data_IF_544807941182
#
_entry.id   IF_544807941182
#
_cell.length_a   1.000
_cell.length_b   1.000
_cell.length_c   1.000
_cell.angle_alpha   90.00
_cell.angle_beta   90.00
_cell.angle_gamma   90.00
#
_symmetry.space_group_name_H-M   'P 1'
#
loop_
_entity.id
_entity.type
_entity.pdbx_description
1 polymer ?
#
# COMPACT_ATOMS: atom_id res chain seq x y z
N UNK A 1 -23.79 -4.47 3.78
CA UNK A 1 -23.63 -2.53 3.72
C UNK A 1 -22.26 -2.89 4.55
N UNK A 2 -21.40 -2.33 3.27
CA UNK A 2 -19.64 -3.04 3.68
C UNK A 2 -19.83 -2.18 5.11
N UNK A 3 -18.44 -2.46 5.78
CA UNK A 3 -18.15 -1.69 6.66
C UNK A 3 -16.33 -1.35 7.19
N UNK A 4 -16.21 -0.70 7.04
CA UNK A 4 -14.36 -0.47 7.59
C UNK A 4 -14.32 -0.33 9.04
N UNK A 5 -13.19 -1.80 8.73
CA UNK A 5 -13.04 -2.11 10.13
C UNK A 5 -11.26 -1.50 10.60
N UNK A 6 -10.80 -1.29 11.49
CA UNK A 6 -9.56 0.01 11.77
C UNK A 6 -8.79 -0.88 12.78
N UNK A 7 -7.74 -1.54 12.50
CA UNK A 7 -6.95 -1.94 13.47
C UNK A 7 -5.60 -1.34 13.67
N UNK A 8 -5.46 -0.73 15.17
CA UNK A 8 -4.18 0.33 15.38
C UNK A 8 -2.92 -0.45 15.78
N UNK A 9 -2.12 -0.46 15.45
CA UNK A 9 -1.12 -1.22 15.75
C UNK A 9 0.41 -0.67 15.79
N UNK A 10 1.06 -1.23 16.15
CA UNK A 10 2.58 -0.79 16.98
C UNK A 10 3.51 -0.69 15.02
N UNK A 11 3.71 0.81 14.90
CA UNK A 11 4.46 0.71 13.41
C UNK A 11 3.45 0.63 12.27
N UNK A 12 2.27 0.43 11.94
CA UNK A 12 1.58 0.08 11.44
C UNK A 12 -0.12 0.28 11.81
N UNK A 13 -1.06 0.88 11.02
CA UNK A 13 -2.73 0.89 11.27
C UNK A 13 -2.40 0.40 10.12
N UNK A 14 -3.55 -0.30 10.13
CA UNK A 14 -4.52 -1.66 9.01
C UNK A 14 -5.83 -1.15 8.74
N UNK A 15 -6.92 -1.01 7.89
CA UNK A 15 -7.75 -1.03 7.42
C UNK A 15 -8.38 -1.79 6.30
N UNK A 16 -9.23 -2.49 7.11
CA UNK A 16 -10.21 -3.51 5.95
C UNK A 16 -11.45 -3.00 5.51
N UNK A 17 -12.15 -3.01 4.50
CA UNK A 17 -13.58 -2.84 3.86
C UNK A 17 -13.95 -3.46 3.91
N UNK A 18 -14.78 -4.95 4.51
CA UNK A 18 -15.18 -5.72 4.90
C UNK A 18 -16.93 -5.69 4.64
N UNK A 19 -17.63 -6.68 3.19
CA UNK A 19 -18.79 -6.53 2.87
C UNK A 19 -18.75 -7.87 2.44
N UNK A 20 -20.24 -8.52 3.47
CA UNK A 20 -20.72 -9.87 3.55
C UNK A 20 -19.28 -10.98 4.02
N UNK A 21 -18.16 -10.76 5.04
CA UNK A 21 -17.27 -11.27 5.25
C UNK A 21 -16.28 -11.30 4.39
N UNK A 22 -15.92 -10.56 3.61
CA UNK A 22 -14.88 -10.45 1.87
C UNK A 22 -14.69 -9.00 2.08
N UNK A 23 -13.30 -9.11 2.02
CA UNK A 23 -12.59 -7.58 1.72
C UNK A 23 -12.90 -7.04 0.57
N UNK A 24 -13.41 -6.05 0.17
CA UNK A 24 -13.22 -5.17 -0.53
C UNK A 24 -12.34 -4.39 -0.91
N UNK A 25 -11.73 -3.67 0.01
CA UNK A 25 -10.50 -3.18 0.28
C UNK A 25 -9.79 -2.85 1.03
N UNK A 26 -8.20 -2.54 0.77
CA UNK A 26 -7.58 -2.13 2.02
C UNK A 26 -6.81 -1.01 2.06
N UNK A 27 -6.46 -0.54 3.38
CA UNK A 27 -5.86 1.01 3.62
C UNK A 27 -4.48 0.20 4.24
N UNK A 28 -3.28 1.01 4.39
CA UNK A 28 -1.96 0.62 5.51
C UNK A 28 -1.56 2.05 5.38
N UNK A 29 -1.45 1.86 6.73
CA UNK A 29 -0.74 3.56 7.63
C UNK A 29 0.57 3.31 8.28
N UNK A 30 1.57 3.98 8.25
CA UNK A 30 2.62 3.72 8.73
C UNK A 30 3.08 4.92 9.34
N UNK A 31 2.74 4.99 10.59
CA UNK A 31 3.23 6.57 11.81
C UNK A 31 4.80 7.55 10.71
N UNK A 32 4.24 7.98 10.69
CA UNK A 32 5.28 9.15 9.93
C UNK A 32 5.28 9.78 8.44
N UNK A 33 4.34 8.84 8.11
CA UNK A 33 4.82 9.61 6.64
C UNK A 33 3.52 10.58 6.12
N UNK A 34 3.76 11.45 5.34
CA UNK A 34 3.17 12.32 4.90
C UNK A 34 2.02 11.24 4.36
N UNK A 35 0.53 12.08 3.93
CA UNK A 35 -0.69 11.34 2.96
C UNK A 35 -1.10 12.11 2.25
N UNK A 36 -1.34 12.02 0.75
CA UNK A 36 -2.13 12.79 0.02
C UNK A 36 -3.85 13.47 0.70
N UNK A 37 -3.73 14.68 0.75
CA UNK A 37 -4.80 15.08 1.35
C UNK A 37 -4.39 15.77 2.83
N UNK A 38 -3.29 15.18 3.24
CA UNK A 38 -3.28 15.88 4.36
C UNK A 38 -2.56 17.73 4.13
N UNK A 39 -3.05 18.97 4.93
CA UNK A 39 -2.60 19.96 4.75
C UNK A 39 -1.21 20.62 5.62
N UNK A 40 0.18 20.28 5.38
CA UNK A 40 1.40 20.09 6.49
C UNK A 40 1.52 21.74 6.09
N UNK A 41 2.93 22.54 7.02
CA UNK A 41 3.48 23.56 7.05
C UNK A 41 4.64 22.78 6.77
N UNK A 42 5.35 24.03 5.84
CA UNK A 42 6.88 23.48 5.02
C UNK A 42 7.66 24.60 4.97
N UNK A 43 8.90 24.97 4.87
CA UNK A 43 9.48 26.34 4.37
C UNK A 43 9.57 25.39 2.54
N UNK A 44 10.01 26.84 1.95
CA UNK A 44 10.36 26.66 0.57
C UNK A 44 11.96 26.82 0.34
N UNK A 45 12.18 25.66 0.25
CA UNK A 45 14.10 25.53 0.07
C UNK A 45 14.82 25.98 -1.24
N UNK A 46 14.05 25.60 -2.04
CA UNK A 46 14.27 26.10 -3.85
C UNK A 46 13.31 26.22 -4.65
N UNK A 47 13.59 26.87 -5.77
CA UNK A 47 12.60 27.50 -6.48
C UNK A 47 13.56 27.84 -7.25
N UNK A 48 13.14 27.21 -8.60
CA UNK A 48 13.74 28.30 -9.87
C UNK A 48 13.06 29.52 -10.20
N UNK A 49 14.08 30.72 -10.48
CA UNK A 49 13.26 31.52 -11.14
C UNK A 49 11.52 31.73 -11.77
N UNK A 50 10.56 32.28 -11.13
CA UNK A 50 9.76 32.82 -11.91
C UNK A 50 8.74 31.04 -11.65
N UNK A 51 9.28 30.26 -11.30
CA UNK A 51 8.65 28.61 -11.73
C UNK A 51 7.47 28.64 -10.25
N UNK A 52 6.44 27.85 -10.68
CA UNK A 52 5.07 27.62 -10.45
C UNK A 52 5.77 26.34 -9.46
N UNK A 53 6.60 25.55 -9.71
CA UNK A 53 7.06 24.43 -9.07
C UNK A 53 8.42 25.09 -8.05
N UNK A 54 8.99 24.51 -6.93
CA UNK A 54 9.80 24.46 -5.83
C UNK A 54 9.89 22.94 -5.41
N UNK A 55 10.96 22.93 -4.19
CA UNK A 55 10.94 21.78 -3.57
C UNK A 55 10.83 22.79 -2.03
N UNK A 56 10.27 21.91 -1.14
CA UNK A 56 9.61 22.38 -0.06
C UNK A 56 10.26 21.31 1.59
N UNK A 57 10.18 21.85 2.67
CA UNK A 57 10.96 20.85 3.64
C UNK A 57 10.19 20.64 4.71
N UNK A 58 9.71 19.96 4.84
CA UNK A 58 8.97 19.61 6.29
C UNK A 58 9.78 20.00 7.69
N UNK A 59 8.76 20.41 8.67
CA UNK A 59 10.25 20.59 10.06
C UNK A 59 10.93 19.29 10.61
N UNK A 60 10.13 18.33 10.44
CA UNK A 60 10.80 16.69 10.49
C UNK A 60 11.70 16.25 9.33
N UNK A 61 12.42 17.13 8.56
CA UNK A 61 13.02 16.64 6.98
C UNK A 61 12.13 16.39 5.96
N UNK A 62 11.01 16.38 6.11
CA UNK A 62 10.64 15.29 4.80
C UNK A 62 10.35 16.49 3.41
N UNK A 63 11.01 16.00 2.02
CA UNK A 63 11.13 16.61 0.74
C UNK A 63 9.66 16.63 0.21
N UNK A 64 9.45 17.89 0.00
CA UNK A 64 7.83 17.79 -0.94
C UNK A 64 8.49 18.85 -2.19
N UNK A 65 8.04 17.99 -3.37
CA UNK A 65 7.99 18.77 -4.87
C UNK A 65 6.81 18.95 -5.19
N UNK A 66 6.56 20.64 -4.74
CA UNK A 66 5.15 21.58 -4.63
C UNK A 66 5.19 22.25 -5.98
N UNK A 67 3.49 22.39 -6.22
CA UNK A 67 3.04 22.81 -7.46
C UNK A 67 2.34 24.18 -7.31
N UNK A 68 2.02 25.30 -8.06
CA UNK A 68 1.35 26.33 -8.03
C UNK A 68 1.92 27.24 -7.17
N UNK A 69 2.93 27.02 -7.04
CA UNK A 69 3.51 28.51 -6.13
C UNK A 69 3.34 29.46 -6.47
N UNK A 70 2.98 30.82 -5.95
CA UNK A 70 2.20 31.62 -6.15
C UNK A 70 3.46 32.78 -6.56
N UNK A 71 3.34 33.65 -7.11
CA UNK A 71 4.63 35.03 -7.58
C UNK A 71 5.35 35.55 -6.24
N UNK A 72 4.24 35.63 -5.64
CA UNK A 72 5.61 36.51 -3.97
C UNK A 72 6.09 34.90 -3.63
N UNK A 73 6.12 33.65 -3.70
CA UNK A 73 6.74 32.83 -2.93
C UNK A 73 7.91 33.14 -2.72
N UNK A 74 8.90 33.15 -1.92
CA UNK A 74 10.21 32.76 -1.85
C UNK A 74 11.05 31.65 -1.04
N UNK A 75 12.34 31.88 -1.38
CA UNK A 75 12.86 30.71 -0.55
C UNK A 75 13.47 30.95 0.80
N UNK A 76 13.07 30.12 1.77
CA UNK A 76 13.50 30.57 3.02
C UNK A 76 11.91 31.04 3.79
N UNK A 77 10.84 31.12 2.94
CA UNK A 77 9.41 31.48 3.18
C UNK A 77 8.69 30.31 3.83
N UNK A 78 7.97 30.32 4.75
CA UNK A 78 6.80 29.42 5.56
C UNK A 78 6.00 29.47 4.81
N UNK A 79 5.75 28.64 3.86
CA UNK A 79 4.50 28.06 2.96
C UNK A 79 3.79 26.31 3.74
N UNK A 80 2.02 26.90 2.82
CA UNK A 80 1.35 25.58 3.59
C UNK A 80 0.97 24.73 2.37
N UNK A 81 0.93 23.43 2.36
CA UNK A 81 0.93 22.47 1.13
C UNK A 81 0.34 21.73 1.85
N UNK A 82 -0.96 21.44 0.78
CA UNK A 82 -1.98 19.95 0.52
C UNK A 82 -0.87 19.13 -0.43
N UNK A 83 -0.46 17.68 0.67
CA UNK A 83 0.03 16.53 -0.04
C UNK A 83 -0.90 15.99 -1.32
N UNK A 84 -0.12 15.70 -2.34
CA UNK A 84 -0.95 14.97 -3.02
C UNK A 84 -0.90 13.59 -3.72
N UNK A 85 0.09 13.38 -3.37
CA UNK A 85 1.05 12.07 -3.31
C UNK A 85 1.88 11.66 -2.11
N UNK A 86 2.12 10.85 -1.13
CA UNK A 86 3.30 10.58 -0.55
C UNK A 86 3.81 10.29 -1.05
N UNK A 87 5.24 10.22 -0.27
CA UNK A 87 6.62 10.01 -0.49
C UNK A 87 6.33 8.37 -0.85
N UNK A 88 7.27 7.68 -1.99
CA UNK A 88 7.35 6.24 -2.39
C UNK A 88 8.64 5.68 -2.64
N UNK A 89 9.03 5.15 -2.32
CA UNK A 89 10.29 4.00 -2.14
C UNK A 89 10.13 3.53 -3.79
N UNK A 90 11.25 3.15 -4.75
CA UNK A 90 11.90 2.64 -5.71
C UNK A 90 13.27 1.94 -6.03
N UNK A 91 13.11 1.06 -6.84
CA UNK A 91 14.10 0.66 -6.85
C UNK A 91 15.33 1.74 -7.02
N UNK A 92 16.35 1.90 -6.13
CA UNK A 92 17.70 2.85 -6.69
C UNK A 92 17.08 3.99 -6.38
N UNK A 93 15.63 4.39 -6.25
CA UNK A 93 15.73 6.00 -5.58
C UNK A 93 14.32 5.65 -4.70
N UNK A 94 14.35 7.12 -3.92
CA UNK A 94 12.97 7.91 -3.53
C UNK A 94 12.14 8.51 -4.18
N UNK A 95 11.01 8.44 -4.47
CA UNK A 95 10.16 9.02 -5.13
C UNK A 95 9.32 10.30 -3.99
N UNK A 96 10.02 11.57 -3.50
CA UNK A 96 9.55 12.16 -2.83
C UNK A 96 8.32 12.69 -3.14
N UNK A 97 7.46 13.32 -1.78
CA UNK A 97 5.83 13.74 -1.87
C UNK A 97 5.65 14.44 -2.86
N UNK A 98 4.80 14.53 -3.12
CA UNK A 98 4.10 15.88 -4.29
C UNK A 98 3.30 16.11 -2.97
N UNK A 99 3.32 17.55 -3.68
CA UNK A 99 2.05 18.47 -3.19
C UNK A 99 2.03 19.85 -4.11
N UNK A 100 0.94 21.06 -3.45
CA UNK A 100 0.05 21.59 -4.22
C UNK A 100 0.57 22.57 -3.20
N UNK A 101 0.62 24.16 -3.22
CA UNK A 101 0.79 25.38 -2.54
C UNK A 101 -0.97 25.29 -1.90
N UNK A 102 -1.18 25.96 -1.05
CA UNK A 102 -2.35 26.13 -0.68
C UNK A 102 -2.91 27.22 0.34
N UNK A 103 -3.60 28.21 0.67
CA UNK A 103 -3.63 29.40 1.29
C UNK A 103 -4.76 29.01 2.42
N UNK A 104 -5.70 27.75 2.06
CA UNK A 104 -6.20 27.10 3.08
C UNK A 104 -5.86 26.55 4.03
N UNK A 105 -6.89 26.83 5.44
CA UNK A 105 -6.44 26.35 6.51
C UNK A 105 -6.59 24.79 6.52
N UNK A 106 -5.62 24.00 7.29
CA UNK A 106 -5.88 22.46 7.11
C UNK A 106 -7.79 22.22 7.74
N UNK A 107 -8.27 21.41 6.99
CA UNK A 107 -9.53 20.96 6.90
C UNK A 107 -9.39 19.48 7.57
N UNK A 108 -10.28 19.26 7.92
CA UNK A 108 -10.81 17.82 8.80
C UNK A 108 -10.62 16.98 7.51
N UNK A 109 -10.56 15.35 7.18
CA UNK A 109 -10.48 14.68 6.24
C UNK A 109 -11.91 14.18 5.58
N UNK A 110 -12.48 14.44 4.81
CA UNK A 110 -13.85 13.57 4.65
C UNK A 110 -13.06 12.08 4.30
N UNK A 111 -14.23 10.83 5.07
CA UNK A 111 -14.23 9.92 4.21
C UNK A 111 -12.65 9.27 4.76
N UNK A 112 -12.09 9.59 5.62
CA UNK A 112 -10.78 8.56 6.16
C UNK A 112 -11.40 7.31 6.83
N UNK A 113 -10.93 6.43 6.12
CA UNK A 113 -11.05 5.41 6.94
C UNK A 113 -10.63 4.34 8.37
N UNK A 114 -9.59 5.40 9.11
CA UNK A 114 -8.97 5.29 9.88
C UNK A 114 -9.66 6.00 11.01
N UNK A 115 -9.97 7.09 11.18
CA UNK A 115 -11.23 7.93 11.75
C UNK A 115 -12.38 7.54 11.41
N UNK A 116 -13.23 7.45 11.14
CA UNK A 116 -14.52 6.70 10.83
C UNK A 116 -14.57 5.12 10.41
N UNK A 117 -13.75 4.28 10.92
CA UNK A 117 -14.35 2.94 10.56
C UNK A 117 -14.27 2.44 11.75
N UNK A 118 -14.68 1.62 12.30
CA UNK A 118 -14.77 0.61 13.60
C UNK A 118 -13.41 0.24 13.89
N UNK A 119 -13.09 0.83 15.18
CA UNK A 119 -12.19 0.11 15.73
C UNK A 119 -12.36 -0.94 16.39
N UNK A 120 -11.29 -2.19 15.99
CA UNK A 120 -11.01 -3.05 16.24
C UNK A 120 -10.02 -4.05 16.94
N UNK A 121 -9.85 -4.53 17.84
CA UNK A 121 -8.80 -5.18 18.34
C UNK A 121 -7.95 -6.19 17.23
N UNK A 122 -8.28 -7.28 16.74
CA UNK A 122 -7.93 -7.41 15.80
C UNK A 122 -9.08 -8.00 14.46
N UNK A 123 -8.67 -7.94 13.48
CA UNK A 123 -9.48 -8.72 12.17
C UNK A 123 -10.16 -10.12 12.56
N UNK A 124 -10.87 -10.12 11.71
CA UNK A 124 -11.79 -11.33 11.45
C UNK A 124 -10.51 -12.27 10.97
N UNK A 125 -10.27 -13.74 11.41
CA UNK A 125 -9.55 -14.43 11.03
C UNK A 125 -9.13 -14.56 9.44
N UNK A 126 -7.85 -14.90 8.83
CA UNK A 126 -7.41 -15.14 7.54
C UNK A 126 -8.07 -13.95 6.29
N UNK A 127 -8.94 -12.67 6.95
CA UNK A 127 -9.00 -11.60 5.83
C UNK A 127 -7.58 -10.77 5.58
N UNK A 128 -7.27 -10.65 6.47
CA UNK A 128 -5.63 -9.84 6.86
C UNK A 128 -4.70 -10.91 6.35
N UNK A 129 -4.54 -11.89 6.42
CA UNK A 129 -3.69 -12.94 6.52
C UNK A 129 -3.43 -13.31 4.69
N UNK A 130 -4.47 -13.44 4.25
CA UNK A 130 -4.83 -13.86 2.77
C UNK A 130 -4.42 -12.82 1.96
N UNK A 131 -5.15 -11.29 2.49
CA UNK A 131 -4.51 -10.30 1.66
C UNK A 131 -3.08 -9.98 1.42
N UNK A 132 -2.06 -10.06 2.55
CA UNK A 132 -0.81 -9.84 3.15
C UNK A 132 -0.16 -10.91 2.16
N UNK A 133 -0.36 -12.00 2.29
CA UNK A 133 0.07 -13.30 1.82
C UNK A 133 -0.01 -12.70 0.50
N UNK A 134 -1.24 -12.43 -0.52
CA UNK A 134 -1.25 -12.15 -1.72
C UNK A 134 -0.32 -11.10 -2.03
N UNK A 135 -0.29 -9.89 -1.18
CA UNK A 135 0.70 -8.78 -1.49
C UNK A 135 2.17 -8.99 -1.53
N UNK A 136 2.57 -10.21 -0.48
CA UNK A 136 4.12 -10.42 -0.21
C UNK A 136 4.97 -11.68 -1.73
N UNK A 137 3.94 -11.83 -1.67
CA UNK A 137 4.36 -12.91 -3.37
C UNK A 137 3.51 -12.39 -4.07
N UNK A 138 3.12 -11.54 -4.56
CA UNK A 138 2.65 -10.44 -5.54
C UNK A 138 2.21 -11.52 -6.13
N UNK A 139 1.63 -12.37 -5.89
CA UNK A 139 0.22 -13.74 -6.41
C UNK A 139 -0.71 -13.78 -6.18
N UNK A 140 -1.97 -13.28 -7.23
CA UNK A 140 -3.69 -13.41 -6.66
C UNK A 140 -3.98 -14.67 -7.59
N UNK A 141 -4.37 -15.97 -6.77
CA UNK A 141 -5.08 -16.77 -7.38
C UNK A 141 -6.10 -16.67 -8.10
N UNK A 142 -6.83 -17.47 -9.10
CA UNK A 142 -8.40 -17.68 -9.32
C UNK A 142 -8.46 -18.98 -9.64
N UNK A 143 -9.67 -19.51 -10.39
CA UNK A 143 -9.93 -20.53 -10.84
C UNK A 143 -9.00 -20.42 -12.17
N UNK A 144 -8.53 -21.66 -12.19
CA UNK A 144 -7.56 -22.41 -13.29
C UNK A 144 -6.58 -21.50 -13.99
N UNK A 145 -6.13 -19.84 -13.15
CA UNK A 145 -5.06 -18.83 -13.30
C UNK A 145 -4.61 -18.37 -12.18
N UNK A 146 -3.33 -17.37 -12.39
CA UNK A 146 -3.06 -16.89 -11.66
C UNK A 146 -2.35 -15.60 -11.85
N UNK A 147 -3.02 -13.93 -10.93
CA UNK A 147 -2.77 -12.61 -11.64
C UNK A 147 -1.02 -12.93 -10.86
N UNK A 148 -0.06 -12.22 -11.79
CA UNK A 148 1.17 -12.05 -11.24
C UNK A 148 1.37 -10.26 -11.41
N UNK A 149 2.24 -9.75 -10.26
CA UNK A 149 2.19 -8.40 -10.20
C UNK A 149 3.86 -8.12 -10.19
N UNK A 150 4.39 -7.28 -11.08
CA UNK A 150 5.42 -6.65 -10.58
C UNK A 150 5.49 -5.18 -10.84
N UNK A 151 6.25 -4.47 -9.62
CA UNK A 151 6.63 -3.60 -9.45
C UNK A 151 7.67 -3.07 -9.96
N UNK A 152 7.42 -2.47 -11.25
CA UNK A 152 8.21 -1.41 -11.90
C UNK A 152 8.42 0.23 -11.41
N UNK A 153 9.73 0.74 -11.73
CA UNK A 153 9.92 2.23 -11.42
C UNK A 153 8.68 3.12 -12.25
N UNK A 154 8.04 2.62 -13.76
CA UNK A 154 7.64 3.27 -14.53
C UNK A 154 5.94 2.69 -14.20
N UNK A 155 5.66 1.71 -13.93
CA UNK A 155 4.36 1.03 -13.37
C UNK A 155 4.16 -0.11 -12.95
N UNK A 156 3.24 -0.37 -12.32
CA UNK A 156 2.41 -2.10 -11.62
C UNK A 156 2.59 -2.52 -13.44
N UNK A 157 2.99 -4.16 -13.30
CA UNK A 157 2.48 -4.51 -14.77
C UNK A 157 1.56 -5.63 -13.90
N UNK A 158 0.92 -6.48 -14.13
CA UNK A 158 -0.31 -7.53 -14.06
C UNK A 158 -0.07 -8.39 -15.27
N UNK A 159 0.57 -9.65 -15.09
CA UNK A 159 0.70 -10.73 -15.68
C UNK A 159 -0.72 -11.64 -15.67
N UNK A 160 -1.31 -12.45 -16.60
CA UNK A 160 -2.10 -13.69 -16.55
C UNK A 160 -1.14 -15.04 -16.94
N UNK A 161 -1.42 -15.91 -15.82
CA UNK A 161 -0.57 -17.15 -16.45
C UNK A 161 -1.84 -17.95 -15.83
N UNK A 162 -2.18 -19.22 -16.59
CA UNK A 162 -3.35 -19.99 -16.55
C UNK A 162 -3.11 -21.65 -17.55
N UNK A 163 -3.80 -21.99 -17.25
CA UNK A 163 -4.32 -23.25 -18.07
C UNK A 163 -5.35 -23.23 -19.37
N UNK A 164 -6.04 -22.11 -19.00
CA UNK A 164 -7.53 -22.15 -19.93
C UNK A 164 -7.28 -21.43 -21.50
N UNK A 165 -7.99 -21.69 -22.49
CA UNK A 165 -7.71 -21.01 -23.87
C UNK A 165 -7.31 -19.45 -23.50
N UNK A 166 -6.89 -19.10 -24.08
CA UNK A 166 -6.63 -17.21 -24.26
C UNK A 166 -7.59 -16.32 -23.99
N UNK A 167 -9.10 -16.68 -24.43
CA UNK A 167 -9.97 -15.88 -24.23
C UNK A 167 -10.66 -16.23 -23.04
N UNK A 168 -10.73 -17.70 -23.02
CA UNK A 168 -11.79 -17.94 -21.31
C UNK A 168 -10.50 -17.29 -19.95
N UNK A 169 -9.27 -17.86 -20.33
CA UNK A 169 -8.03 -17.31 -19.55
C UNK A 169 -8.33 -15.63 -19.23
N UNK A 170 -8.31 -14.80 -20.17
CA UNK A 170 -8.52 -13.58 -20.53
C UNK A 170 -9.87 -13.03 -19.37
N UNK A 171 -11.14 -13.61 -19.63
CA UNK A 171 -12.25 -13.28 -19.26
C UNK A 171 -12.55 -13.71 -17.92
N UNK A 172 -11.71 -14.94 -17.66
CA UNK A 172 -11.97 -15.31 -15.65
C UNK A 172 -11.03 -14.55 -14.82
N UNK A 173 -10.09 -14.10 -15.61
CA UNK A 173 -9.24 -13.44 -14.75
C UNK A 173 -9.31 -11.58 -14.70
N UNK A 174 -10.27 -10.99 -15.35
CA UNK A 174 -11.01 -9.35 -15.04
C UNK A 174 -11.66 -9.49 -13.68
N UNK A 175 -12.36 -10.67 -13.14
CA UNK A 175 -13.25 -10.28 -11.81
C UNK A 175 -11.76 -10.11 -10.95
N UNK A 176 -10.99 -11.20 -10.77
CA UNK A 176 -9.83 -10.78 -9.90
C UNK A 176 -9.39 -9.67 -9.82
N UNK A 177 -9.09 -9.05 -10.99
CA UNK A 177 -8.62 -7.70 -11.46
C UNK A 177 -8.91 -6.85 -11.12
N UNK A 178 -10.48 -6.56 -11.11
CA UNK A 178 -11.07 -5.64 -10.50
C UNK A 178 -10.98 -5.62 -9.31
N UNK A 179 -11.34 -6.73 -8.29
CA UNK A 179 -10.42 -6.95 -6.68
C UNK A 179 -9.78 -6.73 -6.03
N UNK A 180 -8.39 -7.15 -6.56
CA UNK A 180 -6.98 -6.40 -6.83
C UNK A 180 -6.45 -5.15 -6.78
N UNK A 181 -6.87 -4.40 -7.81
CA UNK A 181 -6.83 -2.91 -7.61
C UNK A 181 -7.48 -2.57 -6.38
N UNK A 182 -8.59 -2.96 -5.75
CA UNK A 182 -9.02 -2.03 -4.69
C UNK A 182 -8.39 -2.60 -3.18
N UNK A 183 -8.44 -4.01 -3.25
CA UNK A 183 -7.59 -4.91 -2.46
C UNK A 183 -6.16 -3.94 -2.02
N UNK A 184 -5.72 -3.82 -3.10
CA UNK A 184 -3.94 -3.34 -2.71
C UNK A 184 -4.17 -1.96 -2.64
N UNK A 185 -5.02 -0.99 -2.99
CA UNK A 185 -4.70 0.38 -3.38
C UNK A 185 -4.10 0.87 -3.84
N UNK A 186 -3.89 0.10 -5.37
CA UNK A 186 -3.50 0.54 -6.64
C UNK A 186 -3.94 2.06 -7.04
N UNK A 187 -2.66 2.44 -7.96
CA UNK A 187 -3.06 3.90 -8.56
C UNK A 187 -1.47 3.84 -9.23
N UNK A 188 -1.56 5.49 -9.74
CA UNK A 188 -0.45 5.23 -10.69
C UNK A 188 -0.55 4.77 -12.47
N UNK A 189 0.45 4.29 -13.15
CA UNK A 189 0.35 3.86 -14.35
C UNK A 189 0.20 2.14 -13.96
N UNK A 190 -0.49 1.69 -14.57
CA UNK A 190 -0.66 0.21 -14.34
C UNK A 190 -1.04 -0.64 -16.02
N UNK A 191 0.02 -1.78 -16.12
CA UNK A 191 -0.10 -2.74 -17.17
C UNK A 191 -1.18 -3.61 -17.31
N UNK A 192 -1.64 -4.36 -17.98
CA UNK A 192 -2.34 -5.30 -17.77
C UNK A 192 -2.01 -6.26 -19.03
N UNK A 193 -1.47 -7.18 -18.99
CA UNK A 193 -0.86 -8.08 -19.88
C UNK A 193 -1.79 -9.30 -19.79
N UNK A 194 -2.73 -9.70 -20.98
CA UNK A 194 -3.94 -10.48 -21.12
C UNK A 194 -3.31 -11.51 -22.30
N UNK A 195 -3.66 -12.56 -21.96
CA UNK A 195 -3.57 -13.37 -23.48
C UNK A 195 -3.84 -12.99 -24.82
N UNK A 196 -2.35 -12.94 -25.71
CA UNK A 196 -2.77 -12.47 -27.29
C UNK A 196 -3.98 -12.77 -27.40
N UNK A 197 -5.22 -12.10 -27.95
CA UNK A 197 -6.33 -12.13 -28.57
C UNK A 197 -6.06 -12.01 -30.31
N UNK A 198 -6.60 -12.44 -31.16
CA UNK A 198 -6.50 -12.57 -32.75
C UNK A 198 -7.66 -11.72 -33.19
N UNK A 199 -8.98 -12.28 -32.36
CA UNK A 199 -10.17 -12.08 -32.98
C UNK A 199 -10.64 -10.66 -32.03
N UNK A 200 -11.27 -9.23 -32.68
CA UNK A 200 -11.75 -8.09 -32.59
C UNK A 200 -12.71 -8.46 -31.54
N UNK A 201 -13.35 -9.45 -32.29
CA UNK A 201 -14.64 -9.42 -31.16
C UNK A 201 -13.96 -10.14 -29.71
N UNK A 202 -13.47 -11.05 -29.40
CA UNK A 202 -12.83 -11.48 -28.29
C UNK A 202 -12.27 -10.32 -27.91
N UNK A 203 -11.02 -9.35 -27.93
CA UNK A 203 -11.00 -8.31 -27.47
C UNK A 203 -11.84 -7.40 -27.03
N UNK A 204 -12.82 -7.30 -27.57
CA UNK A 204 -13.84 -6.02 -27.28
C UNK A 204 -14.82 -6.57 -25.93
N UNK A 205 -14.75 -8.05 -26.03
CA UNK A 205 -15.58 -8.86 -25.15
C UNK A 205 -14.98 -8.59 -23.75
N UNK A 206 -13.40 -8.95 -23.60
CA UNK A 206 -12.53 -8.30 -22.31
C UNK A 206 -12.93 -6.70 -22.26
N UNK A 207 -12.83 -6.24 -23.27
CA UNK A 207 -12.76 -4.61 -22.65
C UNK A 207 -14.53 -4.13 -22.38
N UNK A 208 -14.80 -4.64 -22.28
CA UNK A 208 -16.25 -4.93 -22.04
C UNK A 208 -16.32 -5.34 -20.76
N UNK A 209 -16.63 -6.27 -20.24
CA UNK A 209 -15.88 -7.36 -18.83
C UNK A 209 -14.93 -6.17 -18.16
N UNK A 210 -13.66 -6.00 -18.45
CA UNK A 210 -12.92 -4.72 -17.40
C UNK A 210 -13.87 -3.60 -17.38
N UNK A 211 -14.66 -3.24 -18.52
CA UNK A 211 -15.37 -1.85 -18.10
C UNK A 211 -16.05 -2.05 -17.39
N UNK A 212 -16.69 -3.03 -16.68
CA UNK A 212 -17.73 -3.32 -15.84
C UNK A 212 -17.47 -3.27 -14.35
N UNK A 213 -16.63 -4.23 -14.46
CA UNK A 213 -15.67 -4.56 -12.74
C UNK A 213 -14.47 -3.01 -12.65
N UNK A 214 -14.37 -1.91 -13.45
CA UNK A 214 -14.01 -1.05 -13.00
C UNK A 214 -14.79 0.11 -12.96
N UNK A 215 -16.29 -0.35 -13.02
CA UNK A 215 -17.31 0.80 -12.51
C UNK A 215 -17.15 0.98 -11.28
N UNK A 216 -17.23 2.93 -10.87
CA UNK A 216 -16.87 3.12 -10.01
C UNK A 216 -15.86 3.76 -9.38
N UNK A 217 -14.23 2.74 -10.27
CA UNK A 217 -13.21 3.33 -9.77
C UNK A 217 -12.91 4.04 -10.59
N UNK A 218 -12.14 5.69 -10.03
CA UNK A 218 -11.77 6.38 -10.67
C UNK A 218 -10.13 5.77 -11.54
N UNK A 219 -10.61 6.11 -12.65
CA UNK A 219 -9.51 5.68 -13.75
C UNK A 219 -9.46 6.69 -15.19
N UNK A 220 -8.46 5.89 -16.08
CA UNK A 220 -8.71 6.49 -17.39
C UNK A 220 -8.21 5.30 -17.83
N UNK A 221 -8.00 4.66 -19.00
CA UNK A 221 -8.17 3.41 -19.74
C UNK A 221 -7.99 3.14 -21.26
N UNK A 222 -6.76 2.81 -21.82
CA UNK A 222 -6.88 2.19 -23.06
C UNK A 222 -7.70 0.89 -23.74
N UNK A 223 -8.13 0.87 -24.91
CA UNK A 223 -9.04 -0.10 -24.91
C UNK A 223 -7.88 -1.57 -25.35
N UNK A 224 -8.12 -2.52 -25.22
CA UNK A 224 -7.04 -3.87 -25.95
C UNK A 224 -6.47 -3.52 -26.66
N UNK A 225 -4.90 -3.79 -26.95
CA UNK A 225 -4.11 -2.98 -28.08
C UNK A 225 -4.27 -5.11 -29.05
N UNK A 226 -3.60 -5.18 -29.98
CA UNK A 226 -3.24 -5.90 -30.93
C UNK A 226 -2.64 -6.97 -29.87
N UNK A 227 -1.82 -7.04 -29.31
CA UNK A 227 -0.91 -7.93 -28.31
C UNK A 227 -1.54 -8.12 -27.21
N UNK A 228 -2.55 -7.84 -26.65
CA UNK A 228 -3.04 -8.18 -25.45
C UNK A 228 -2.92 -7.30 -24.37
N UNK A 229 -2.34 -6.07 -24.88
CA UNK A 229 -1.82 -5.31 -23.57
C UNK A 229 -2.81 -4.06 -23.36
N UNK A 230 -3.32 -3.46 -21.89
CA UNK A 230 -4.38 -2.20 -21.64
C UNK A 230 -3.23 -1.86 -20.64
N UNK A 231 -3.38 -0.47 -20.91
CA UNK A 231 -2.60 0.55 -19.68
C UNK A 231 -3.98 1.05 -18.72
N UNK A 232 -3.90 1.05 -17.75
CA UNK A 232 -4.97 1.71 -16.98
C UNK A 232 -4.04 2.72 -16.73
N UNK A 233 -4.26 4.14 -15.97
CA UNK A 233 -3.68 5.34 -15.20
C UNK A 233 -4.98 5.58 -14.05
N UNK A 234 -4.63 5.53 -12.78
CA UNK A 234 -5.32 6.05 -11.87
C UNK A 234 -4.62 6.94 -10.75
N UNK A 235 -5.44 7.63 -10.16
CA UNK A 235 -4.86 8.51 -9.28
C UNK A 235 -3.70 7.84 -7.82
N UNK A 236 -2.49 8.09 -8.48
CA UNK A 236 -1.41 7.82 -6.72
C UNK A 236 -1.75 8.61 -5.96
N UNK A 237 -1.96 8.28 -4.61
CA UNK A 237 -2.06 9.19 -3.41
C UNK A 237 -0.81 8.52 -2.77
N UNK A 238 -0.21 7.45 -2.92
CA UNK A 238 1.22 7.20 -1.97
C UNK A 238 1.25 5.44 -2.21
N UNK A 239 2.05 5.04 -1.70
CA UNK A 239 2.25 3.68 -1.99
C UNK A 239 1.53 2.75 -1.62
N UNK A 240 1.11 1.85 -2.44
CA UNK A 240 0.00 0.55 -2.26
C UNK A 240 0.91 -0.34 -1.84
N UNK A 241 -0.27 -1.45 -1.19
CA UNK A 241 0.47 -2.79 -0.36
C UNK A 241 1.41 -3.37 -1.11
N UNK A 242 1.48 -3.19 -2.00
CA UNK A 242 2.50 -3.87 -3.07
C UNK A 242 3.73 -3.22 -3.17
N UNK A 243 4.13 -1.92 -2.97
CA UNK A 243 4.86 -0.87 -2.91
C UNK A 243 5.87 -1.37 -1.87
N UNK A 244 4.59 -1.23 -0.96
CA UNK A 244 5.23 -1.32 0.38
C UNK A 244 6.13 -2.59 0.70
N UNK A 245 5.24 -3.88 0.56
CA UNK A 245 5.46 -4.93 0.83
C UNK A 245 6.78 -4.98 -0.31
N UNK A 246 7.06 -5.24 -1.52
CA UNK A 246 7.86 -5.36 -2.36
C UNK A 246 9.50 -4.46 -2.36
N UNK A 247 9.40 -3.54 -1.79
CA UNK A 247 10.61 -2.45 -1.31
C UNK A 247 10.92 -2.18 -0.14
N UNK A 248 9.97 -2.61 0.64
CA UNK A 248 10.65 -2.80 2.72
C UNK A 248 9.81 -4.09 3.07
N UNK A 249 10.60 -5.24 2.33
CA UNK A 249 10.47 -6.92 2.69
C UNK A 249 10.64 -6.80 4.31
N UNK A 250 11.85 -6.42 4.66
CA UNK A 250 12.00 -6.93 5.85
C UNK A 250 11.69 -6.16 6.93
N UNK A 251 11.02 -4.69 6.71
CA UNK A 251 10.32 -3.59 7.75
C UNK A 251 8.64 -4.06 7.59
N UNK A 252 8.20 -4.34 6.37
CA UNK A 252 6.96 -5.13 6.68
C UNK A 252 6.84 -6.57 7.03
N UNK A 253 7.48 -7.32 7.00
CA UNK A 253 7.52 -8.60 7.63
C UNK A 253 7.91 -8.31 9.48
N UNK A 254 8.74 -7.04 9.84
CA UNK A 254 9.02 -6.68 11.42
C UNK A 254 7.78 -6.21 12.22
N UNK A 255 6.83 -5.57 10.85
CA UNK A 255 5.44 -5.19 11.59
C UNK A 255 4.58 -6.42 11.95
N UNK A 256 4.82 -6.98 10.90
CA UNK A 256 3.55 -8.30 10.73
C UNK A 256 4.30 -9.10 12.75
N UNK A 257 5.56 -9.38 12.54
CA UNK A 257 6.26 -9.81 13.72
C UNK A 257 5.68 -9.51 15.05
N UNK A 258 5.64 -8.07 14.84
CA UNK A 258 5.12 -6.93 16.11
C UNK A 258 3.43 -7.58 16.21
N UNK A 259 2.52 -7.53 15.20
CA UNK A 259 1.31 -8.13 15.70
C UNK A 259 1.14 -9.55 16.18
N UNK A 260 1.63 -10.74 15.26
CA UNK A 260 2.37 -12.23 16.12
C UNK A 260 2.14 -11.86 17.56
N UNK A 261 3.29 -11.02 17.65
CA UNK A 261 3.67 -10.53 19.15
C UNK A 261 2.80 -10.38 20.17
N UNK A 262 2.04 -9.32 19.86
CA UNK A 262 0.43 -8.52 20.61
C UNK A 262 -0.16 -9.45 20.37
N UNK A 263 -0.31 -10.48 19.41
CA UNK A 263 -1.36 -11.47 19.90
C UNK A 263 -0.94 -12.99 20.78
N UNK A 264 -0.02 -13.20 21.08
CA UNK A 264 0.39 -13.80 21.79
C UNK A 264 -0.53 -14.38 23.20
N UNK A 265 -0.80 -15.26 23.65
CA UNK A 265 -1.78 -15.63 25.09
C UNK A 265 -0.56 -16.31 25.43
N UNK A 266 -1.25 -16.52 27.36
CA UNK A 266 -0.33 -17.22 28.57
C UNK A 266 0.34 -16.02 29.14
N UNK A 267 1.17 -17.14 30.25
CA UNK A 267 1.80 -16.39 31.02
C UNK A 267 3.94 -16.84 30.59
N UNK A 268 4.30 -15.82 30.71
CA UNK A 268 5.70 -15.32 30.61
C UNK A 268 6.58 -14.54 29.72
N UNK A 269 7.88 -14.80 29.33
CA UNK A 269 8.14 -13.42 27.87
C UNK A 269 7.97 -13.76 26.36
N UNK A 270 7.62 -12.28 25.72
CA UNK A 270 6.91 -13.24 24.48
C UNK A 270 8.57 -12.95 23.88
N UNK A 271 9.19 -14.40 23.11
CA UNK A 271 10.24 -14.45 22.27
C UNK A 271 9.74 -14.27 21.05
N UNK A 272 10.21 -13.52 19.94
CA UNK A 272 10.38 -12.81 18.83
C UNK A 272 11.29 -13.58 17.78
N UNK A 273 11.08 -14.51 17.28
CA UNK A 273 12.30 -15.19 16.74
C UNK A 273 11.81 -15.08 15.08
N UNK A 274 12.86 -14.92 14.54
CA UNK A 274 12.92 -14.31 12.77
C UNK A 274 14.57 -13.93 12.14
N UNK A 275 14.50 -14.27 11.09
CA UNK A 275 15.36 -13.61 9.98
C UNK A 275 16.27 -12.45 10.83
N UNK A 276 17.50 -12.21 10.58
CA UNK A 276 18.55 -11.34 11.44
C UNK A 276 18.09 -9.83 10.85
N UNK A 277 17.70 -9.33 9.48
CA UNK A 277 17.40 -8.57 8.57
C UNK A 277 15.95 -7.87 9.46
N UNK A 278 15.00 -8.81 9.61
CA UNK A 278 13.61 -8.55 10.11
C UNK A 278 13.90 -7.70 11.56
N UNK A 279 14.85 -8.45 12.49
CA UNK A 279 14.89 -8.34 13.74
C UNK A 279 15.56 -6.71 13.50
N UNK A 280 16.92 -6.42 12.68
CA UNK A 280 17.08 -5.06 12.41
C UNK A 280 16.04 -4.29 12.13
N UNK A 281 15.21 -4.42 11.77
CA UNK A 281 14.08 -3.25 11.26
C UNK A 281 13.21 -2.98 12.30
N UNK A 282 13.12 -3.51 13.04
CA UNK A 282 12.53 -3.17 14.45
C UNK A 282 12.82 -2.13 15.43
N UNK A 283 12.43 -1.40 15.81
CA UNK A 283 12.72 -0.12 16.27
C UNK A 283 12.72 -0.20 17.79
N UNK A 284 13.69 0.06 18.83
CA UNK A 284 13.09 -0.23 20.36
C UNK A 284 12.29 0.64 21.02
N UNK A 285 11.33 1.61 20.65
CA UNK A 285 10.26 1.95 21.37
C UNK A 285 9.03 0.80 20.50
N UNK A 286 9.30 0.61 19.39
CA UNK A 286 8.18 -0.58 19.06
C UNK A 286 8.04 -1.45 19.96
N UNK A 287 9.04 -2.47 20.24
CA UNK A 287 9.20 -3.22 21.59
C UNK A 287 9.34 -3.47 23.06
N UNK A 288 9.77 -1.62 23.36
CA UNK A 288 9.37 -0.97 24.61
C UNK A 288 7.35 -0.76 24.62
N UNK A 289 6.81 -0.65 23.32
CA UNK A 289 5.04 -0.53 23.22
C UNK A 289 4.94 -1.81 23.35
N UNK A 290 5.40 -2.78 22.55
CA UNK A 290 5.35 -4.27 22.89
C UNK A 290 4.85 -4.81 24.11
N UNK A 291 5.65 -4.70 25.12
CA UNK A 291 5.88 -4.60 26.79
C UNK A 291 5.06 -4.06 26.76
N UNK A 292 4.82 -2.69 26.60
CA UNK A 292 3.81 -2.26 27.61
C UNK A 292 2.33 -2.43 27.62
N UNK A 293 1.81 -2.94 26.15
CA UNK A 293 0.66 -3.49 25.95
C UNK A 293 0.44 -4.44 26.16
N UNK A 294 1.46 -5.76 26.35
CA UNK A 294 1.15 -6.60 26.74
C UNK A 294 1.21 -7.45 28.09
N UNK A 295 2.62 -6.19 28.79
CA UNK A 295 2.40 -6.83 30.22
C UNK A 295 3.82 -7.98 30.37
N UNK A 296 4.88 -8.26 29.53
CA UNK A 296 5.49 -8.81 28.96
C UNK A 296 6.73 -8.57 28.69
N UNK A 297 8.07 -9.27 29.17
CA UNK A 297 9.24 -8.75 28.27
C UNK A 297 9.10 -9.36 26.77
N UNK A 298 10.06 -8.55 26.40
CA UNK A 298 10.34 -9.26 24.83
C UNK A 298 11.51 -9.36 24.48
N UNK A 299 11.90 -10.50 24.07
CA UNK A 299 12.81 -11.25 23.85
C UNK A 299 13.33 -11.44 22.74
N UNK A 300 14.42 -10.91 21.77
CA UNK A 300 14.66 -11.40 20.11
C UNK A 300 15.54 -12.63 20.21
N UNK A 301 15.45 -13.41 18.98
CA UNK A 301 16.21 -14.64 18.38
C UNK A 301 16.26 -14.69 17.04
N UNK A 302 17.66 -14.96 16.73
CA UNK A 302 17.65 -14.76 15.55
C UNK A 302 17.92 -15.88 15.04
N UNK A 303 17.23 -16.18 13.62
CA UNK A 303 17.21 -17.63 13.06
C UNK A 303 17.39 -17.08 11.68
N UNK A 304 18.75 -17.09 11.37
CA UNK A 304 18.86 -17.04 9.79
C UNK A 304 18.23 -17.97 8.35
N UNK A 305 18.31 -19.12 9.13
CA UNK A 305 17.46 -20.00 8.31
C UNK A 305 15.88 -19.91 8.04
N UNK A 306 15.29 -18.63 9.03
CA UNK A 306 13.85 -18.49 8.26
C UNK A 306 13.48 -17.33 7.37
N UNK A 307 12.97 -18.02 6.35
CA UNK A 307 12.58 -17.00 5.27
C UNK A 307 12.20 -15.53 5.72
N UNK A 308 11.98 -14.12 5.31
CA UNK A 308 11.76 -13.23 5.78
C UNK A 308 10.48 -12.91 6.35
N UNK A 309 9.49 -13.58 5.97
CA UNK A 309 7.95 -13.72 6.32
C UNK A 309 7.79 -14.90 7.87
N UNK A 310 8.87 -15.38 7.56
CA UNK A 310 8.51 -16.85 8.44
C UNK A 310 8.96 -16.54 10.33
N UNK A 311 9.27 -15.21 10.61
CA UNK A 311 9.64 -14.85 11.64
C UNK A 311 8.06 -15.31 12.59
N UNK A 312 7.93 -15.69 14.07
CA UNK A 312 7.37 -16.38 14.63
C UNK A 312 7.32 -15.87 15.81
N UNK A 313 6.17 -15.39 16.75
CA UNK A 313 5.70 -15.32 18.44
C UNK A 313 5.75 -16.56 18.90
N UNK A 314 6.04 -16.31 20.09
CA UNK A 314 5.85 -17.08 21.68
C UNK A 314 5.91 -17.27 22.57
N UNK A 315 5.01 -17.42 23.53
CA UNK A 315 5.47 -17.17 25.36
C UNK A 315 6.41 -18.12 25.79
N UNK A 316 7.53 -17.87 26.68
CA UNK A 316 8.65 -18.64 26.62
C UNK A 316 8.38 -18.29 28.15
N UNK A 317 8.86 -19.53 29.66
CA UNK A 317 9.27 -19.29 30.44
C UNK A 317 10.29 -17.90 30.89
N UNK A 318 10.07 -17.37 31.72
CA UNK A 318 10.78 -16.22 32.33
C UNK A 318 12.47 -16.41 32.69
#
# INVERSE_FOLDING_TARGET
MAEWLVERGIGEDRALLVENDRVVAAEVRWPGELRAGDTVGATLVQRPAGSPRGLAMTDDGAAILVDRLPRAASEGAAIRVEITRAAMAERGRLKQAQGRWTDREPAAREGDAFETGRPVRRFPPGLWEELWGAAWEGEVPFPNGALLFAITPGMTVIDIDGTLPPRELALAAVPSIGRALRHFALGGSIGIDFPTLAAKADRQAVDSALADVLDGWPHERTAMNGFGFVQLVARSTGPSLLHRLAHHRAAAAARLLLRRGEGTEGAGAIRLTAHSAVLAALRPEWLAELSRRTGREVRLEADHSLALDGGHAQIVPR
#
